data_IF_650014652159
#
_entry.id   IF_650014652159
#
_cell.length_a   1.000
_cell.length_b   1.000
_cell.length_c   1.000
_cell.angle_alpha   90.00
_cell.angle_beta   90.00
_cell.angle_gamma   90.00
#
_symmetry.space_group_name_H-M   'P 1'
#
loop_
_entity.id
_entity.type
_entity.pdbx_description
1 polymer ?
#
# COMPACT_ATOMS: atom_id res chain seq x y z
N UNK A 1 -33.39 -21.56 61.15
CA UNK A 1 -32.62 -20.60 60.09
C UNK A 1 -30.95 -21.74 60.68
N UNK A 2 -30.76 -22.49 60.36
CA UNK A 2 -29.55 -23.22 60.89
C UNK A 2 -28.32 -22.09 60.74
N UNK A 3 -26.99 -21.91 61.52
CA UNK A 3 -25.57 -21.02 61.69
C UNK A 3 -25.13 -21.50 61.02
N UNK A 4 -24.57 -22.81 60.69
CA UNK A 4 -24.40 -23.07 58.96
C UNK A 4 -24.56 -21.98 57.64
N UNK A 5 -25.89 -21.73 57.66
CA UNK A 5 -25.96 -21.57 56.07
C UNK A 5 -25.83 -19.82 56.87
N UNK A 6 -25.95 -19.12 57.95
CA UNK A 6 -25.19 -17.84 57.93
C UNK A 6 -24.15 -17.35 57.62
N UNK A 7 -23.18 -18.12 58.22
CA UNK A 7 -21.87 -18.55 58.05
C UNK A 7 -21.17 -18.66 56.19
N UNK A 8 -21.73 -19.48 55.58
CA UNK A 8 -21.55 -19.75 54.61
C UNK A 8 -22.10 -18.48 53.91
N UNK A 9 -23.12 -17.73 53.53
CA UNK A 9 -23.61 -16.64 53.29
C UNK A 9 -22.65 -15.72 53.67
N UNK A 10 -22.51 -15.56 54.60
CA UNK A 10 -21.14 -14.56 55.25
C UNK A 10 -19.70 -14.56 54.24
N UNK A 11 -19.48 -15.51 54.32
CA UNK A 11 -18.35 -16.04 53.30
C UNK A 11 -18.66 -15.52 51.64
N UNK A 12 -19.94 -15.98 51.63
CA UNK A 12 -19.86 -15.59 50.12
C UNK A 12 -20.10 -14.22 49.51
N UNK A 13 -20.75 -13.97 50.35
CA UNK A 13 -20.91 -12.03 50.31
C UNK A 13 -19.78 -10.94 50.35
N UNK A 14 -18.83 -11.66 51.60
CA UNK A 14 -17.33 -11.26 51.97
C UNK A 14 -16.26 -11.16 51.16
N UNK A 15 -16.29 -12.64 50.75
CA UNK A 15 -15.22 -13.55 50.08
C UNK A 15 -15.60 -13.33 48.55
N UNK A 16 -16.28 -14.14 48.10
CA UNK A 16 -16.45 -14.75 46.71
C UNK A 16 -17.26 -13.37 45.79
N UNK A 17 -18.13 -12.58 46.67
CA UNK A 17 -18.61 -11.49 46.01
C UNK A 17 -17.85 -10.28 45.27
N UNK A 18 -16.76 -9.80 46.17
CA UNK A 18 -16.27 -8.53 45.79
C UNK A 18 -14.77 -9.36 44.80
N UNK A 19 -13.82 -10.32 44.96
CA UNK A 19 -13.62 -11.03 44.24
C UNK A 19 -14.00 -10.86 42.77
N UNK A 20 -15.24 -11.43 42.95
CA UNK A 20 -15.86 -11.39 41.30
C UNK A 20 -16.40 -10.25 40.51
N UNK A 21 -16.22 -8.93 41.27
CA UNK A 21 -16.86 -7.45 40.94
C UNK A 21 -15.62 -7.02 40.58
N UNK A 22 -14.56 -7.36 40.89
CA UNK A 22 -12.73 -7.25 41.30
C UNK A 22 -12.60 -7.89 39.49
N UNK A 23 -12.95 -8.96 39.24
CA UNK A 23 -12.13 -9.78 38.40
C UNK A 23 -13.33 -9.38 37.02
N UNK A 24 -14.67 -8.95 37.10
CA UNK A 24 -15.61 -8.65 36.30
C UNK A 24 -14.82 -7.10 35.59
N UNK A 25 -14.78 -6.58 36.45
CA UNK A 25 -14.61 -5.02 36.44
C UNK A 25 -12.97 -5.23 35.92
N UNK A 26 -11.89 -5.76 36.42
CA UNK A 26 -10.30 -6.30 35.24
C UNK A 26 -10.54 -6.32 34.08
N UNK A 27 -11.64 -7.53 33.83
CA UNK A 27 -11.99 -8.01 32.08
C UNK A 27 -12.31 -6.82 31.39
N UNK A 28 -13.57 -5.95 32.12
CA UNK A 28 -13.74 -4.97 31.09
C UNK A 28 -13.10 -3.94 30.64
N UNK A 29 -11.87 -3.80 31.98
CA UNK A 29 -10.74 -2.79 31.76
C UNK A 29 -10.31 -3.07 30.68
N UNK A 30 -9.68 -4.26 30.88
CA UNK A 30 -8.49 -5.25 29.42
C UNK A 30 -9.49 -4.88 28.07
N UNK A 31 -10.39 -5.43 27.96
CA UNK A 31 -11.41 -5.27 26.63
C UNK A 31 -11.04 -3.83 26.22
N UNK A 32 -11.38 -2.74 26.66
CA UNK A 32 -11.42 -1.60 26.36
C UNK A 32 -9.89 -0.66 26.28
N UNK A 33 -9.05 -1.55 26.76
CA UNK A 33 -7.95 -1.09 26.59
C UNK A 33 -6.96 -1.97 25.14
N UNK A 34 -7.21 -3.16 25.34
CA UNK A 34 -7.35 -3.99 24.17
C UNK A 34 -7.85 -3.14 22.71
N UNK A 35 -8.98 -2.18 22.54
CA UNK A 35 -9.83 -1.97 21.66
C UNK A 35 -9.28 -0.77 21.72
N UNK A 36 -8.56 0.16 21.94
CA UNK A 36 -8.14 1.37 22.41
C UNK A 36 -6.77 0.83 21.41
N UNK A 37 -5.74 -0.17 21.95
CA UNK A 37 -4.68 -0.16 21.47
C UNK A 37 -4.81 -0.51 19.95
N UNK A 38 -5.54 -1.63 19.27
CA UNK A 38 -6.06 -1.86 18.39
C UNK A 38 -6.64 -0.78 17.26
N UNK A 39 -7.28 -0.07 17.94
CA UNK A 39 -7.66 1.34 17.25
C UNK A 39 -6.77 2.45 16.90
N UNK A 40 -5.39 2.53 17.96
CA UNK A 40 -4.77 3.45 17.58
C UNK A 40 -4.00 2.88 16.69
N UNK A 41 -3.25 1.61 16.84
CA UNK A 41 -2.20 1.10 15.69
C UNK A 41 -3.08 0.90 14.33
N UNK A 42 -4.21 0.90 13.88
CA UNK A 42 -4.66 1.00 12.99
C UNK A 42 -4.87 2.32 12.31
N UNK A 43 -5.40 2.94 12.91
CA UNK A 43 -4.99 4.84 13.25
C UNK A 43 -3.63 4.98 12.58
N UNK A 44 -2.53 4.71 13.59
CA UNK A 44 -1.25 5.09 12.88
C UNK A 44 -1.18 4.35 11.76
N UNK A 45 -0.94 2.97 11.66
CA UNK A 45 -0.97 2.12 10.15
C UNK A 45 -1.89 3.52 9.00
N UNK A 46 -2.92 3.82 9.27
CA UNK A 46 -4.04 4.37 8.23
C UNK A 46 -2.94 5.46 7.77
N UNK A 47 -2.34 6.46 8.81
CA UNK A 47 -1.94 7.57 8.67
C UNK A 47 -0.07 7.68 7.95
N UNK A 48 0.40 6.41 8.30
CA UNK A 48 1.67 5.72 7.55
C UNK A 48 1.82 5.24 5.95
N UNK A 49 0.61 4.35 5.68
CA UNK A 49 -0.05 3.83 4.60
C UNK A 49 -0.40 5.73 3.64
N UNK A 50 -1.12 6.19 4.18
CA UNK A 50 -1.65 7.52 3.62
C UNK A 50 -0.43 8.52 3.54
N UNK A 51 0.19 8.89 4.09
CA UNK A 51 1.51 9.27 3.87
C UNK A 51 2.35 8.81 2.68
N UNK A 52 2.89 7.62 2.26
CA UNK A 52 3.30 6.78 1.44
C UNK A 52 2.83 6.59 0.25
N UNK A 53 1.64 6.83 0.08
CA UNK A 53 0.51 7.24 -0.88
C UNK A 53 0.65 8.66 -1.50
N UNK A 54 0.81 9.47 -0.82
CA UNK A 54 1.17 10.65 -1.27
C UNK A 54 2.46 11.23 -1.29
N UNK A 55 3.62 10.57 -0.87
CA UNK A 55 4.80 10.37 -1.38
C UNK A 55 4.97 9.87 -2.63
N UNK A 56 4.44 8.43 -2.95
CA UNK A 56 4.32 7.97 -4.23
C UNK A 56 3.13 8.48 -5.45
N UNK A 57 2.73 8.98 -5.27
CA UNK A 57 1.72 10.20 -5.95
C UNK A 57 2.83 11.33 -6.35
N UNK A 58 3.34 11.87 -5.10
CA UNK A 58 4.19 13.10 -5.19
C UNK A 58 5.10 12.76 -6.46
N UNK A 59 5.87 11.73 -6.39
CA UNK A 59 7.19 11.78 -6.71
C UNK A 59 6.38 11.26 -8.21
N UNK A 60 5.21 10.66 -8.65
CA UNK A 60 4.88 9.85 -9.70
C UNK A 60 4.38 11.80 -10.61
N UNK A 61 3.94 12.46 -9.61
CA UNK A 61 3.41 13.99 -10.19
C UNK A 61 4.55 15.09 -10.51
N UNK A 62 5.89 14.67 -10.07
CA UNK A 62 7.31 15.15 -9.97
C UNK A 62 7.91 14.91 -11.26
N UNK A 63 7.68 12.99 -11.17
CA UNK A 63 8.31 12.83 -12.83
C UNK A 63 7.35 13.06 -14.08
N UNK A 64 6.24 13.32 -13.95
CA UNK A 64 5.75 13.57 -15.43
C UNK A 64 5.89 15.14 -15.39
N UNK A 65 6.18 16.35 -14.40
CA UNK A 65 6.26 17.55 -14.51
C UNK A 65 8.00 17.59 -15.11
N UNK A 66 8.84 16.79 -14.51
CA UNK A 66 10.47 16.76 -15.22
C UNK A 66 10.24 15.84 -16.60
N UNK A 67 9.54 15.17 -16.85
CA UNK A 67 9.37 14.99 -18.07
C UNK A 67 8.48 15.85 -19.41
N UNK A 68 7.61 16.73 -19.04
CA UNK A 68 6.72 17.53 -19.29
C UNK A 68 8.18 18.94 -19.98
N UNK A 69 9.12 19.29 -18.87
CA UNK A 69 9.94 19.94 -19.33
C UNK A 69 10.99 19.49 -20.39
N UNK A 70 11.06 18.22 -20.76
CA UNK A 70 12.08 17.85 -21.69
C UNK A 70 12.21 18.42 -23.14
N UNK A 71 13.20 19.34 -23.40
CA UNK A 71 12.92 19.82 -24.40
C UNK A 71 12.85 18.77 -26.00
N UNK A 72 12.97 17.51 -25.38
CA UNK A 72 12.77 16.81 -26.88
C UNK A 72 11.50 16.57 -27.18
N UNK A 73 10.62 17.11 -26.16
CA UNK A 73 9.33 16.73 -25.86
C UNK A 73 8.19 17.87 -26.21
N UNK A 74 9.08 19.07 -26.17
CA UNK A 74 8.79 20.12 -26.67
C UNK A 74 8.87 20.83 -27.80
N UNK A 75 9.90 20.16 -28.59
CA UNK A 75 10.23 20.45 -30.09
C UNK A 75 9.02 19.62 -31.00
N UNK A 76 8.40 21.21 -31.67
CA UNK A 76 7.06 20.83 -32.39
C UNK A 76 7.92 20.16 -33.88
N UNK A 77 9.53 19.69 -33.98
CA UNK A 77 9.71 18.92 -35.12
C UNK A 77 10.56 17.88 -34.88
N UNK A 78 9.84 17.28 -33.93
CA UNK A 78 10.33 15.78 -32.78
C UNK A 78 9.71 14.75 -33.88
N UNK A 79 10.30 14.11 -34.75
CA UNK A 79 9.60 12.87 -35.59
C UNK A 79 9.11 11.55 -34.58
N UNK A 80 8.82 10.73 -34.48
CA UNK A 80 7.22 10.10 -34.00
C UNK A 80 8.18 8.70 -33.29
N UNK A 81 9.25 8.63 -33.57
CA UNK A 81 10.44 7.47 -33.50
C UNK A 81 10.98 8.24 -32.21
N UNK A 82 11.69 9.44 -32.09
CA UNK A 82 12.57 10.13 -31.62
C UNK A 82 11.89 10.25 -30.16
N UNK A 83 10.37 10.75 -30.24
CA UNK A 83 9.36 10.90 -29.11
C UNK A 83 9.37 9.23 -28.79
N UNK A 84 9.23 8.15 -29.11
CA UNK A 84 9.01 7.24 -28.66
C UNK A 84 10.05 6.72 -28.02
N UNK A 85 11.21 6.79 -28.76
CA UNK A 85 13.20 6.54 -27.86
C UNK A 85 13.23 7.22 -26.65
N UNK A 86 13.00 8.31 -26.69
CA UNK A 86 13.00 9.46 -25.53
C UNK A 86 11.96 8.77 -24.26
N UNK A 87 10.50 8.51 -24.61
CA UNK A 87 9.62 7.78 -24.12
C UNK A 87 9.93 6.37 -23.23
N UNK A 88 10.98 5.93 -24.34
CA UNK A 88 11.39 4.40 -23.97
C UNK A 88 12.26 4.49 -22.44
N UNK A 89 13.37 6.11 -22.78
CA UNK A 89 14.66 5.96 -21.85
C UNK A 89 14.14 6.67 -20.56
N UNK A 90 12.84 7.24 -20.74
CA UNK A 90 11.93 7.79 -19.60
C UNK A 90 11.20 6.53 -18.70
N UNK A 91 10.66 5.42 -19.21
CA UNK A 91 10.37 4.14 -18.31
C UNK A 91 11.28 3.36 -17.43
N UNK A 92 12.62 3.59 -18.21
CA UNK A 92 14.39 2.87 -17.25
C UNK A 92 13.97 3.83 -16.07
N UNK A 93 13.42 5.43 -16.06
CA UNK A 93 14.43 6.39 -15.37
C UNK A 93 13.19 6.15 -14.25
N UNK A 94 11.72 6.13 -14.80
CA UNK A 94 10.24 6.33 -13.82
C UNK A 94 9.78 4.92 -13.74
N UNK A 95 9.98 4.18 -13.05
CA UNK A 95 9.24 2.46 -13.05
C UNK A 95 8.31 2.75 -12.49
N UNK A 96 7.44 3.70 -11.84
CA UNK A 96 6.34 4.16 -11.55
C UNK A 96 5.21 4.66 -12.73
N UNK A 97 5.57 4.95 -12.97
CA UNK A 97 4.47 5.21 -14.14
C UNK A 97 4.62 3.82 -15.39
N UNK A 98 3.21 3.26 -15.16
CA UNK A 98 2.85 2.46 -15.95
C UNK A 98 2.59 2.74 -17.60
N UNK A 99 2.16 3.60 -17.94
CA UNK A 99 1.82 3.97 -19.13
C UNK A 99 1.57 5.65 -19.33
N UNK A 100 2.44 5.87 -20.63
CA UNK A 100 2.93 7.50 -21.04
C UNK A 100 2.40 7.50 -22.47
N UNK A 101 1.46 8.94 -22.33
CA UNK A 101 0.50 9.34 -23.93
C UNK A 101 1.09 10.07 -23.92
N UNK A 102 1.70 10.89 -24.60
CA UNK A 102 1.82 12.30 -25.20
C UNK A 102 0.39 12.74 -25.97
N UNK A 103 -0.52 14.04 -25.61
CA UNK A 103 -1.32 14.48 -25.95
C UNK A 103 -0.98 15.98 -26.58
N UNK A 104 -1.04 16.19 -27.71
CA UNK A 104 -1.28 17.45 -28.52
C UNK A 104 -2.14 18.44 -28.37
N UNK A 105 -2.32 19.16 -28.06
CA UNK A 105 -3.44 20.64 -27.79
C UNK A 105 -4.79 20.20 -28.68
N UNK A 106 -4.48 19.31 -29.84
CA UNK A 106 -5.62 19.47 -30.77
C UNK A 106 -6.60 18.11 -30.07
N UNK A 107 -6.12 17.60 -29.16
CA UNK A 107 -6.39 16.22 -28.61
C UNK A 107 -5.80 14.51 -29.07
N UNK A 108 -5.03 15.48 -30.23
CA UNK A 108 -4.23 14.14 -31.11
C UNK A 108 -3.22 13.19 -30.15
N UNK A 109 -2.94 12.34 -30.01
CA UNK A 109 -2.61 10.93 -29.55
C UNK A 109 -0.16 10.71 -30.44
N UNK A 110 0.45 12.08 -30.07
CA UNK A 110 1.39 12.24 -31.00
C UNK A 110 1.80 10.73 -30.52
N UNK A 111 2.44 10.17 -29.45
CA UNK A 111 3.04 8.94 -29.34
C UNK A 111 2.50 8.57 -27.53
N UNK A 112 1.86 6.94 -28.11
CA UNK A 112 1.91 6.42 -26.63
C UNK A 112 2.42 5.27 -27.02
N UNK A 113 3.37 4.72 -25.77
CA UNK A 113 3.90 3.53 -25.62
C UNK A 113 3.35 2.75 -24.39
N UNK A 114 1.90 1.77 -24.71
CA UNK A 114 1.82 0.85 -23.87
C UNK A 114 3.08 -0.20 -23.26
N UNK A 115 3.05 -0.27 -21.93
CA UNK A 115 4.01 -1.31 -21.30
C UNK A 115 4.13 -2.89 -22.26
N UNK A 116 3.03 -2.98 -23.01
CA UNK A 116 2.59 -4.64 -23.61
C UNK A 116 3.57 -4.37 -24.61
N UNK A 117 4.06 -3.37 -25.40
CA UNK A 117 4.95 -3.65 -26.86
C UNK A 117 6.51 -3.98 -26.70
N UNK A 118 6.98 -4.72 -25.38
CA UNK A 118 7.98 -5.30 -25.26
C UNK A 118 7.87 -6.51 -26.41
N UNK A 119 8.19 -7.10 -27.04
CA UNK A 119 8.23 -8.42 -27.88
C UNK A 119 8.14 -9.56 -26.92
N UNK A 120 7.50 -10.31 -26.78
CA UNK A 120 7.55 -11.30 -25.99
C UNK A 120 7.97 -12.26 -26.88
N UNK A 121 9.45 -12.73 -26.86
CA UNK A 121 10.80 -13.33 -27.68
C UNK A 121 11.68 -12.92 -27.47
N UNK A 122 12.28 -12.47 -26.60
CA UNK A 122 13.67 -12.84 -25.96
C UNK A 122 14.16 -13.09 -24.35
N UNK A 123 13.30 -13.70 -23.40
CA UNK A 123 13.63 -14.32 -22.60
C UNK A 123 12.82 -15.37 -22.06
N UNK A 124 13.19 -17.11 -23.41
CA UNK A 124 13.42 -18.45 -22.64
C UNK A 124 14.32 -18.88 -21.61
N UNK A 125 14.18 -18.90 -20.68
CA UNK A 125 15.34 -19.36 -19.60
C UNK A 125 16.40 -20.59 -20.94
N UNK A 126 17.07 -20.90 -20.32
CA UNK A 126 18.29 -21.83 -20.86
C UNK A 126 17.74 -23.02 -20.76
N UNK A 127 17.46 -23.94 -21.44
CA UNK A 127 16.92 -25.43 -21.26
C UNK A 127 18.48 -25.72 -20.80
N UNK A 128 18.24 -26.14 -19.60
CA UNK A 128 19.36 -26.75 -18.91
C UNK A 128 19.12 -28.33 -19.43
N UNK A 129 19.54 -28.77 -20.49
CA UNK A 129 19.62 -30.43 -20.45
C UNK A 129 19.98 -31.00 -19.40
N UNK A 130 19.27 -31.40 -18.97
CA UNK A 130 19.24 -33.33 -18.21
C UNK A 130 18.81 -34.34 -18.80
N UNK A 131 20.34 -35.03 -19.42
CA UNK A 131 20.31 -36.07 -19.79
C UNK A 131 21.03 -36.74 -18.49
N UNK A 132 20.10 -37.92 -17.79
CA UNK A 132 20.23 -39.10 -17.60
C UNK A 132 20.15 -40.00 -18.58
N UNK A 133 21.12 -41.27 -18.54
CA UNK A 133 20.61 -42.57 -17.55
C UNK A 133 22.14 -41.92 -16.60
#
# INVERSE_FOLDING_TARGET
>A
MNLRIKILLFFLLVGILPLALLGGYSLFRVEQEVQKSANHNLLSLGTEVGKEIQRVVSEGYNAVHLLAENPILLYRGATREALAEELGKTFRFYPIIHDLTLLSLDGRIDASRPRWSIPFGATGPPRNGFSTP
#
